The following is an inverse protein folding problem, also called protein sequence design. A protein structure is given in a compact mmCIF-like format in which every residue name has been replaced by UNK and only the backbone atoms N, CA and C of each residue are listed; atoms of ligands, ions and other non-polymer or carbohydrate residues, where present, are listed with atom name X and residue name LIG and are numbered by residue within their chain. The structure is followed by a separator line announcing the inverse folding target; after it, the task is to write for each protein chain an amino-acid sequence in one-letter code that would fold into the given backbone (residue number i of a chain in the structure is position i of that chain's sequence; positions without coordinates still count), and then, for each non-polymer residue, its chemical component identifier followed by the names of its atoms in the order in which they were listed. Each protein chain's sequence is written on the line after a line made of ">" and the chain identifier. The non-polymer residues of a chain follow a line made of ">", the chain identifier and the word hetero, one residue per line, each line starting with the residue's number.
data_IF_251546056191
#
_entry.id   IF_251546056191
#
_cell.length_a   1.000
_cell.length_b   1.000
_cell.length_c   1.000
_cell.angle_alpha   90.00
_cell.angle_beta   90.00
_cell.angle_gamma   90.00
#
_symmetry.space_group_name_H-M   'P 1'
#
loop_
_entity.id
_entity.type
_entity.pdbx_description
1 polymer ?
#
# COMPACT_ATOMS: atom_id res chain seq x y z
N UNK A 1 23.91 -3.81 -1.06
CA UNK A 1 22.38 -3.71 -1.88
C UNK A 1 21.65 -3.00 -1.02
N UNK A 2 20.59 -2.23 -1.35
CA UNK A 2 20.03 -1.54 -0.49
C UNK A 2 18.91 -2.29 -0.33
N UNK A 3 18.23 -2.02 0.82
CA UNK A 3 16.79 -2.68 1.09
C UNK A 3 16.17 -2.28 -0.07
N UNK A 4 15.84 -1.44 -0.91
CA UNK A 4 15.66 -0.27 -1.83
C UNK A 4 15.33 -1.64 -3.01
N UNK A 5 16.47 -2.72 -3.47
CA UNK A 5 16.05 -3.20 -4.26
C UNK A 5 15.47 -4.59 -4.34
N UNK A 6 15.17 -4.79 -3.00
CA UNK A 6 14.34 -6.58 -2.70
C UNK A 6 12.89 -6.23 -2.70
N UNK A 7 11.96 -5.40 -2.75
CA UNK A 7 10.74 -4.71 -2.73
C UNK A 7 10.48 -3.86 -4.00
N UNK A 8 10.60 -3.91 -5.43
CA UNK A 8 10.53 -3.38 -6.24
C UNK A 8 9.06 -3.31 -6.04
N UNK A 9 7.99 -3.77 -6.07
CA UNK A 9 6.44 -3.62 -5.56
C UNK A 9 6.28 -2.64 -4.70
N UNK A 10 6.88 -2.86 -3.31
CA UNK A 10 6.17 -1.68 -2.74
C UNK A 10 6.93 -0.35 -2.85
N UNK A 11 7.91 -0.23 -3.19
CA UNK A 11 8.82 0.86 -3.92
C UNK A 11 7.58 1.50 -5.34
N UNK A 12 7.08 0.89 -6.18
CA UNK A 12 6.06 0.77 -7.17
C UNK A 12 4.72 1.30 -6.86
N UNK A 13 4.40 0.85 -5.43
CA UNK A 13 2.96 1.20 -4.74
C UNK A 13 3.49 2.85 -3.92
N UNK A 14 4.61 2.59 -3.51
CA UNK A 14 5.04 3.93 -2.82
C UNK A 14 5.08 5.04 -3.11
N UNK A 15 5.26 5.20 -4.65
CA UNK A 15 5.14 5.93 -5.98
C UNK A 15 3.78 5.97 -6.53
N UNK A 16 2.82 5.42 -5.92
CA UNK A 16 1.70 5.29 -7.11
C UNK A 16 2.12 4.81 -8.62
N UNK A 17 3.07 4.44 -8.75
CA UNK A 17 3.44 4.02 -9.94
C UNK A 17 2.78 2.83 -11.02
N UNK A 18 1.73 2.97 -11.80
CA UNK A 18 0.69 2.28 -12.03
C UNK A 18 1.34 1.46 -13.09
N UNK A 19 2.28 1.84 -13.49
CA UNK A 19 2.95 1.03 -14.80
C UNK A 19 3.79 0.12 -14.58
N UNK A 20 4.65 0.07 -13.73
CA UNK A 20 5.93 -0.68 -12.76
C UNK A 20 4.72 -1.62 -12.36
N UNK A 21 3.63 -1.20 -11.35
CA UNK A 21 3.11 -2.16 -10.86
C UNK A 21 2.50 -3.56 -11.65
N UNK A 22 1.87 -3.28 -12.55
CA UNK A 22 1.26 -3.40 -13.89
C UNK A 22 1.98 -4.64 -14.11
N UNK A 23 3.19 -4.02 -14.60
CA UNK A 23 4.26 -5.02 -15.35
C UNK A 23 5.26 -5.88 -14.11
N UNK A 24 5.24 -5.44 -12.95
CA UNK A 24 5.94 -6.44 -11.78
C UNK A 24 4.48 -7.52 -11.92
N UNK A 25 3.63 -7.38 -11.48
CA UNK A 25 2.54 -8.27 -11.41
C UNK A 25 2.57 -9.01 -12.71
N UNK A 26 2.77 -8.95 -13.68
CA UNK A 26 2.45 -9.57 -14.88
C UNK A 26 3.71 -10.43 -14.89
N UNK A 27 5.02 -10.18 -14.66
CA UNK A 27 6.54 -10.55 -14.53
C UNK A 27 6.61 -11.95 -12.99
N UNK A 28 5.01 -12.14 -12.37
CA UNK A 28 5.17 -12.39 -11.55
C UNK A 28 5.53 -12.54 -10.26
N UNK A 29 5.50 -10.67 -10.28
CA UNK A 29 5.99 -10.54 -8.40
C UNK A 29 5.13 -10.84 -7.54
N UNK A 30 5.58 -11.35 -6.33
CA UNK A 30 4.73 -12.06 -5.30
C UNK A 30 4.05 -10.96 -4.25
N UNK A 31 2.65 -10.84 -4.52
CA UNK A 31 2.01 -9.57 -3.81
C UNK A 31 1.57 -10.33 -2.58
N UNK A 32 2.38 -11.20 -2.14
CA UNK A 32 2.35 -11.64 -0.46
C UNK A 32 3.45 -11.16 0.03
N UNK A 33 4.44 -10.70 -0.56
CA UNK A 33 5.81 -10.41 -0.23
C UNK A 33 5.72 -9.28 0.93
N UNK A 34 6.69 -9.52 2.07
CA UNK A 34 6.15 -8.93 3.41
C UNK A 34 7.80 -8.09 3.35
N UNK A 35 7.67 -6.69 3.74
CA UNK A 35 9.11 -5.91 4.10
C UNK A 35 9.14 -5.98 4.80
N UNK A 36 10.54 -5.87 5.79
CA UNK A 36 10.88 -5.43 6.82
C UNK A 36 10.40 -5.29 7.88
N UNK A 37 8.99 -4.46 8.29
CA UNK A 37 8.20 -4.43 8.75
C UNK A 37 6.70 -5.31 8.69
N UNK A 38 6.92 -6.22 7.72
CA UNK A 38 5.46 -6.72 7.84
C UNK A 38 4.59 -6.27 6.87
N UNK A 39 5.10 -5.15 6.38
CA UNK A 39 3.97 -4.47 5.79
C UNK A 39 4.14 -5.28 3.74
N UNK A 40 2.88 -5.75 3.37
CA UNK A 40 2.78 -5.27 1.75
C UNK A 40 2.89 -4.58 1.04
N UNK A 41 3.27 -4.39 -0.66
CA UNK A 41 3.06 -3.51 -1.21
C UNK A 41 1.26 -3.18 -1.34
N UNK A 42 0.03 -3.70 -0.51
CA UNK A 42 -0.88 -2.86 -0.42
C UNK A 42 -0.71 -2.21 0.69
N UNK A 43 -0.22 -2.41 1.69
CA UNK A 43 -0.17 -1.78 3.29
C UNK A 43 0.66 -0.23 3.00
N UNK A 44 1.84 -0.01 1.48
CA UNK A 44 2.68 0.88 1.58
C UNK A 44 1.36 2.07 0.86
N UNK A 45 0.55 1.05 -0.35
CA UNK A 45 -0.62 2.24 -1.31
C UNK A 45 -1.33 2.34 -0.37
N UNK A 46 -2.03 2.00 0.51
CA UNK A 46 -2.75 2.85 1.46
C UNK A 46 -1.95 3.90 2.65
N UNK A 47 -0.75 4.18 3.14
CA UNK A 47 -0.40 5.01 3.73
C UNK A 47 -0.15 6.38 3.26
N UNK A 48 -0.26 6.21 1.16
CA UNK A 48 0.31 7.56 0.82
C UNK A 48 -1.05 8.00 0.51
N UNK A 49 -2.25 7.42 0.29
CA UNK A 49 -3.27 8.29 0.44
C UNK A 49 -3.75 9.84 0.98
N UNK A 50 -2.89 9.71 2.15
CA UNK A 50 -3.16 10.47 3.16
C UNK A 50 -2.06 11.41 3.81
N UNK A 51 -1.17 11.06 2.86
CA UNK A 51 -0.23 12.35 2.39
C UNK A 51 -0.36 13.65 1.59
N UNK A 52 -2.09 13.93 0.85
CA UNK A 52 -1.85 14.75 0.35
C UNK A 52 -3.53 14.90 0.41
N UNK A 53 -3.41 16.11 1.02
CA UNK A 53 -4.91 16.69 1.66
C UNK A 53 -5.38 16.36 2.76
N UNK A 54 -5.87 17.82 4.01
CA UNK A 54 -6.45 17.15 4.96
C UNK A 54 -7.79 17.21 5.17
N UNK A 55 -8.69 16.30 4.37
CA UNK A 55 -10.11 15.67 4.04
C UNK A 55 -10.48 14.61 4.11
N UNK A 56 -9.87 14.04 5.55
CA UNK A 56 -10.98 12.90 5.96
C UNK A 56 -11.86 12.50 5.84
N UNK A 57 -12.71 13.08 5.14
CA UNK A 57 -14.46 13.12 5.16
C UNK A 57 -14.85 13.06 3.85
N UNK A 58 -14.44 13.13 2.66
CA UNK A 58 -14.84 12.61 1.58
C UNK A 58 -14.27 11.13 1.14
N UNK A 59 -15.03 9.83 1.60
CA UNK A 59 -14.85 8.52 0.91
C UNK A 59 -13.89 8.63 -0.36
N UNK A 60 -12.94 7.88 -0.67
CA UNK A 60 -12.98 7.00 -1.72
C UNK A 60 -12.53 7.28 -2.98
N UNK A 61 -12.90 8.60 -3.79
CA UNK A 61 -12.49 8.64 -4.94
C UNK A 61 -10.90 9.57 -5.66
N UNK A 62 -10.08 9.69 -4.86
CA UNK A 62 -8.70 9.12 -4.97
C UNK A 62 -8.40 7.84 -4.77
N UNK A 63 -9.04 6.78 -5.54
CA UNK A 63 -8.15 5.40 -4.90
C UNK A 63 -6.77 5.58 -6.15
N UNK A 64 -5.64 5.68 -5.03
CA UNK A 64 -4.38 5.44 -5.12
C UNK A 64 -4.87 3.98 -6.55
N UNK A 65 -4.74 4.72 -8.09
CA UNK A 65 -4.62 3.52 -9.26
C UNK A 65 -3.71 1.88 -8.37
N UNK A 66 -2.91 2.01 -7.34
CA UNK A 66 -1.64 1.08 -6.92
C UNK A 66 -2.72 0.16 -6.52
N UNK A 67 -3.63 0.27 -5.56
CA UNK A 67 -4.47 0.18 -4.30
C UNK A 67 -6.10 -0.94 -5.27
N UNK A 68 -6.76 -0.42 -6.21
CA UNK A 68 -7.30 -1.05 -7.34
C UNK A 68 -6.65 -1.89 -7.99
N UNK A 69 -5.72 -1.74 -8.42
CA UNK A 69 -5.03 -3.00 -9.37
C UNK A 69 -4.10 -3.78 -8.22
N UNK A 70 -3.46 -3.96 -7.44
CA UNK A 70 -3.41 -4.79 -6.43
C UNK A 70 -4.78 -5.38 -5.70
N UNK A 71 -5.81 -4.47 -5.38
CA UNK A 71 -7.18 -5.58 -5.18
C UNK A 71 -7.86 -6.51 -6.30
N UNK A 72 -7.67 -5.97 -7.90
CA UNK A 72 -7.87 -6.74 -8.92
C UNK A 72 -7.29 -8.24 -8.99
N UNK A 73 -5.80 -7.71 -8.79
CA UNK A 73 -5.06 -9.05 -9.10
C UNK A 73 -4.93 -9.37 -7.40
N UNK A 74 -6.05 -9.63 -6.78
CA UNK A 74 -6.42 -10.40 -5.37
C UNK A 74 -5.18 -10.49 -4.37
N UNK A 75 -4.40 -9.02 -4.20
CA UNK A 75 -3.55 -9.23 -3.06
C UNK A 75 -4.40 -9.57 -2.02
N UNK A 76 -3.47 -9.78 -1.02
CA UNK A 76 -3.80 -10.49 0.74
C UNK A 76 -4.05 -9.25 1.63
N UNK A 77 -5.47 -8.68 1.38
CA UNK A 77 -6.12 -7.71 2.38
C UNK A 77 -6.05 -8.18 3.48
N UNK A 78 -6.35 -9.33 4.32
CA UNK A 78 -5.77 -9.74 5.67
C UNK A 78 -4.79 -10.16 6.31
N UNK A 79 -3.48 -9.83 5.56
CA UNK A 79 -2.30 -9.93 5.57
C UNK A 79 -1.68 -8.98 6.63
N UNK A 80 -1.37 -9.39 8.21
CA UNK A 80 -1.13 -8.58 9.10
C UNK A 80 0.40 -8.17 9.00
N UNK A 81 0.77 -6.56 9.31
CA UNK A 81 2.16 -6.72 9.59
C UNK A 81 2.99 -6.80 10.74
N UNK A 82 3.62 -6.03 11.11
CA UNK A 82 4.46 -6.21 12.68
C UNK A 82 3.46 -5.86 13.39
N UNK A 83 2.57 -4.76 13.44
CA UNK A 83 2.11 -4.29 14.38
C UNK A 83 0.57 -4.81 14.72
N UNK A 84 0.08 -5.80 13.93
CA UNK A 84 -0.70 -6.83 13.71
C UNK A 84 -1.94 -6.37 13.04
N UNK A 85 -1.36 -5.23 12.17
CA UNK A 85 -3.10 -4.70 11.67
C UNK A 85 -2.81 -5.09 9.91
N UNK A 86 -3.68 -5.39 10.04
CA UNK A 86 -4.11 -5.14 8.10
C UNK A 86 -4.07 -4.14 7.57
N UNK A 87 -4.09 -3.86 5.79
CA UNK A 87 -4.48 -2.89 5.25
C UNK A 87 -5.11 -2.01 5.30
N UNK A 88 -6.22 -2.64 5.71
CA UNK A 88 -7.61 -1.79 5.96
C UNK A 88 -7.45 -1.03 7.35
N UNK A 89 -6.82 -2.18 8.55
CA UNK A 89 -6.61 -1.61 9.99
C UNK A 89 -5.43 -0.19 9.52
N UNK A 90 -4.56 -0.30 8.73
CA UNK A 90 -3.41 0.57 8.96
C UNK A 90 -3.92 1.35 8.43
N UNK A 91 -4.96 1.81 7.11
CA UNK A 91 -5.44 3.09 6.55
C UNK A 91 -5.96 3.97 7.39
N UNK A 92 -7.40 3.13 8.34
CA UNK A 92 -7.95 3.42 9.50
C UNK A 92 -7.38 4.59 10.64
N UNK A 93 -6.26 3.69 11.14
CA UNK A 93 -4.97 4.49 12.28
C UNK A 93 -4.29 5.53 11.56
N UNK A 94 -3.24 5.75 10.19
CA UNK A 94 -3.11 6.86 9.44
C UNK A 94 -4.21 7.75 9.48
N UNK A 95 -5.44 7.21 9.21
CA UNK A 95 -6.72 8.90 9.09
C UNK A 95 -6.94 9.06 10.54
N UNK A 96 -6.26 8.51 11.90
CA UNK A 96 -6.99 9.04 13.08
C UNK A 96 -5.57 9.65 13.69
N UNK A 97 -4.19 9.20 13.60
CA UNK A 97 -3.40 9.63 13.86
C UNK A 97 -2.79 11.21 13.45
N UNK A 98 -3.53 11.84 12.09
CA UNK A 98 -3.47 12.85 11.35
C UNK A 98 -4.41 13.79 11.76
N UNK A 99 -5.53 13.41 12.62
CA UNK A 99 -6.45 14.22 13.50
C UNK A 99 -5.84 14.86 14.85
N UNK A 100 -4.79 14.49 15.46
CA UNK A 100 -4.56 15.03 16.55
C UNK A 100 -2.95 15.48 16.65
N UNK A 101 -2.48 15.95 15.45
CA UNK A 101 -1.49 17.08 15.26
C UNK A 101 -1.96 18.21 14.54
#
# INVERSE_FOLDING_TARGET
>A
MTEVEKYPLHRAAFFNDTQSIVHLINNGADLRLQDPQGNTALHISTMLGHKAFPIALYMQVAFSEAITILLAHNAPVKSKNRDGWNSLMEAVSYGDRQIND
#
